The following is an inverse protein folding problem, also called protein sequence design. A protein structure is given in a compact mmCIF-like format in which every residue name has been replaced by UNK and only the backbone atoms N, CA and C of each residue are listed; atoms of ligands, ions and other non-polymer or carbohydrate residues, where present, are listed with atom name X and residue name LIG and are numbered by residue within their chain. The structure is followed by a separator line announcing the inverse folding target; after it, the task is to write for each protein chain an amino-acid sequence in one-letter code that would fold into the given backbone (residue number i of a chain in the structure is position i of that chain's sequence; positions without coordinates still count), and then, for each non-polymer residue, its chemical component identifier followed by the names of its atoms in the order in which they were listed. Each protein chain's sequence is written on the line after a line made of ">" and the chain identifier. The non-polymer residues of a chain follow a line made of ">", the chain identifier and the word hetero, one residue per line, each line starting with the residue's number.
data_IF_042592032527
#
_entry.id   IF_042592032527
#
_cell.length_a   1.000
_cell.length_b   1.000
_cell.length_c   1.000
_cell.angle_alpha   90.00
_cell.angle_beta   90.00
_cell.angle_gamma   90.00
#
_symmetry.space_group_name_H-M   'P 1'
#
loop_
_entity.id
_entity.type
_entity.pdbx_description
1 polymer ?
#
# COMPACT_ATOMS: atom_id res chain seq x y z
N UNK A 1 8.73 18.92 -13.17
CA UNK A 1 10.07 20.00 -12.61
C UNK A 1 9.54 19.92 -11.42
N UNK A 2 10.07 19.61 -10.77
CA UNK A 2 10.34 19.51 -8.94
C UNK A 2 10.05 21.06 -8.18
N UNK A 3 9.48 21.67 -7.82
CA UNK A 3 9.67 22.78 -7.19
C UNK A 3 10.06 22.69 -5.48
N UNK A 4 11.48 22.90 -5.42
CA UNK A 4 12.82 22.42 -4.56
C UNK A 4 12.58 23.69 -3.76
N UNK A 5 11.18 24.55 -3.81
CA UNK A 5 11.01 25.71 -2.40
C UNK A 5 10.45 25.39 -1.56
N UNK A 6 9.54 23.96 -2.31
CA UNK A 6 8.59 23.14 -1.12
C UNK A 6 8.80 22.00 -1.06
N UNK A 7 9.94 20.94 -1.87
CA UNK A 7 9.81 19.67 -2.46
C UNK A 7 11.51 18.98 -2.52
N UNK A 8 11.78 18.36 -1.22
CA UNK A 8 13.43 18.04 -1.51
C UNK A 8 14.01 17.45 -2.23
N UNK A 9 12.82 16.12 -2.98
CA UNK A 9 13.11 14.98 -3.72
C UNK A 9 11.71 14.37 -4.07
N UNK A 10 11.83 13.36 -4.99
CA UNK A 10 10.57 12.25 -5.58
C UNK A 10 11.10 11.15 -5.68
N UNK A 11 10.58 10.06 -5.42
CA UNK A 11 11.14 8.72 -6.10
C UNK A 11 9.56 7.95 -5.90
N UNK A 12 10.13 6.82 -6.80
CA UNK A 12 8.99 5.38 -7.02
C UNK A 12 8.92 4.80 -6.00
N UNK A 13 8.01 3.92 -5.39
CA UNK A 13 8.04 2.93 -5.09
C UNK A 13 6.94 1.71 -5.58
N UNK A 14 7.20 0.58 -6.47
CA UNK A 14 6.24 -0.36 -6.15
C UNK A 14 5.08 -0.46 -5.31
N UNK A 15 3.45 -0.73 -5.85
CA UNK A 15 2.67 -1.30 -4.91
C UNK A 15 2.96 -2.66 -4.40
N UNK A 16 3.64 -3.69 -4.98
CA UNK A 16 4.51 -4.68 -4.94
C UNK A 16 5.21 -4.82 -3.55
N UNK A 17 6.23 -3.97 -3.88
CA UNK A 17 7.44 -3.89 -2.71
C UNK A 17 6.71 -3.50 -1.36
N UNK A 18 5.39 -2.95 -1.49
CA UNK A 18 4.56 -2.28 0.07
C UNK A 18 3.92 -3.11 0.38
N UNK A 19 3.57 -4.27 -0.23
CA UNK A 19 2.47 -5.19 0.41
C UNK A 19 3.42 -6.30 1.38
N UNK A 20 2.63 -6.38 2.33
CA UNK A 20 3.60 -7.27 3.37
C UNK A 20 5.07 -6.80 4.19
N UNK A 21 5.41 -5.73 3.52
CA UNK A 21 6.51 -4.71 3.97
C UNK A 21 6.54 -4.12 5.40
N UNK A 22 4.98 -3.98 5.38
CA UNK A 22 4.73 -2.79 6.59
C UNK A 22 5.02 -3.21 7.70
N UNK A 23 5.69 -2.19 8.61
CA UNK A 23 6.45 -2.62 10.32
C UNK A 23 4.86 -2.53 10.74
N UNK A 24 4.18 -2.77 12.07
CA UNK A 24 3.04 -2.21 12.43
C UNK A 24 3.51 -1.50 13.24
N UNK A 25 3.36 -0.48 14.19
CA UNK A 25 3.47 0.85 15.30
C UNK A 25 1.97 0.80 16.06
N UNK A 26 2.19 0.56 17.35
CA UNK A 26 1.26 1.14 18.20
C UNK A 26 1.28 2.79 18.58
N UNK A 27 0.32 3.60 18.50
CA UNK A 27 0.53 4.97 18.37
C UNK A 27 -0.45 5.82 19.81
N UNK A 28 0.09 6.12 20.91
CA UNK A 28 -0.61 6.57 22.06
C UNK A 28 -1.13 7.85 21.80
N UNK A 29 -2.93 7.91 21.44
CA UNK A 29 -3.04 9.80 21.37
C UNK A 29 -4.07 10.04 22.45
N UNK A 30 -4.13 11.11 22.61
CA UNK A 30 -5.16 11.38 23.57
C UNK A 30 -6.49 10.81 23.52
N UNK A 31 -7.25 10.60 22.80
CA UNK A 31 -8.03 9.61 22.53
C UNK A 31 -8.22 8.36 22.43
N UNK A 32 -6.98 7.55 22.30
CA UNK A 32 -6.95 6.40 22.48
C UNK A 32 -5.27 5.73 22.03
N UNK A 33 -5.64 4.11 21.40
CA UNK A 33 -4.51 3.82 20.49
C UNK A 33 -4.95 3.28 19.60
N UNK A 34 -3.61 3.88 18.31
CA UNK A 34 -3.84 3.36 17.13
C UNK A 34 -3.12 2.44 16.44
N UNK A 35 -3.30 1.48 15.95
CA UNK A 35 -2.19 1.06 15.05
C UNK A 35 -1.59 1.40 13.36
N UNK A 36 -0.78 1.73 13.41
CA UNK A 36 -0.47 2.17 12.17
C UNK A 36 0.81 2.15 11.37
N UNK A 37 0.71 1.73 9.94
CA UNK A 37 1.62 1.00 8.96
C UNK A 37 2.50 2.36 9.40
N UNK A 38 3.85 1.11 9.45
CA UNK A 38 5.35 1.90 9.02
C UNK A 38 6.17 1.35 7.72
N UNK A 39 6.59 1.96 6.59
CA UNK A 39 7.71 1.48 5.88
C UNK A 39 8.91 2.12 5.93
N UNK A 40 10.11 0.72 5.57
CA UNK A 40 11.28 1.72 5.11
C UNK A 40 11.29 1.74 3.52
N UNK A 41 11.12 2.55 2.92
CA UNK A 41 11.44 2.58 1.73
C UNK A 41 12.07 3.59 1.19
N UNK A 42 12.54 4.42 2.27
CA UNK A 42 14.06 5.31 1.85
C UNK A 42 14.96 5.70 2.93
N UNK A 43 16.61 5.36 2.80
CA UNK A 43 17.63 5.42 3.52
C UNK A 43 17.08 6.80 5.02
N UNK A 44 16.42 7.42 4.81
CA UNK A 44 16.71 8.53 5.48
C UNK A 44 15.39 8.60 6.39
N UNK A 45 14.56 8.75 6.21
CA UNK A 45 12.88 8.75 7.22
C UNK A 45 12.27 7.91 6.36
N UNK A 46 11.32 6.82 7.29
CA UNK A 46 10.38 5.93 7.33
C UNK A 46 9.65 6.46 6.27
N UNK A 47 8.10 6.20 5.48
CA UNK A 47 7.38 6.46 5.11
C UNK A 47 5.86 5.92 6.75
N UNK A 48 5.63 7.08 7.00
CA UNK A 48 4.47 7.25 8.17
C UNK A 48 3.66 8.00 8.34
N UNK A 49 2.77 7.59 9.47
CA UNK A 49 1.48 9.18 9.69
C UNK A 49 0.39 8.52 8.48
N UNK A 50 -0.25 10.03 8.34
CA UNK A 50 -1.61 10.19 7.53
C UNK A 50 -1.45 9.62 5.91
N UNK A 51 0.01 9.87 5.20
CA UNK A 51 0.22 9.24 3.84
C UNK A 51 0.93 7.34 4.17
N UNK A 52 0.84 7.36 5.24
CA UNK A 52 0.88 5.70 5.37
C UNK A 52 -0.25 4.95 5.47
N UNK A 53 -1.28 5.44 6.43
CA UNK A 53 -2.54 5.01 6.72
C UNK A 53 -3.22 5.04 5.71
N UNK A 54 -3.65 6.01 4.65
CA UNK A 54 -4.19 6.40 3.19
C UNK A 54 -3.47 4.98 2.10
N UNK A 55 -2.35 4.87 2.22
CA UNK A 55 -1.65 3.99 1.11
C UNK A 55 -1.80 2.32 1.53
N UNK A 56 -1.81 2.26 3.00
CA UNK A 56 -2.95 0.90 3.43
C UNK A 56 -4.42 0.49 3.09
N UNK A 57 -5.00 1.36 3.31
CA UNK A 57 -6.68 1.31 2.88
C UNK A 57 -6.41 1.36 0.81
N UNK A 58 -5.36 1.56 0.53
CA UNK A 58 -5.34 1.59 -0.80
C UNK A 58 -4.46 0.26 -1.06
N UNK A 59 -3.71 -0.01 -0.47
CA UNK A 59 -3.04 -1.38 -0.24
C UNK A 59 -3.97 -2.78 -0.31
N UNK A 60 -5.41 -2.69 0.79
CA UNK A 60 -6.04 -3.17 0.88
C UNK A 60 -6.90 -3.90 -0.24
N UNK A 61 -7.47 -2.21 -1.05
CA UNK A 61 -8.09 -2.61 -2.47
C UNK A 61 -7.00 -3.26 -3.65
N UNK A 62 -6.09 -3.00 -3.90
CA UNK A 62 -5.39 -3.57 -4.70
C UNK A 62 -4.34 -5.24 -4.50
N UNK A 63 -4.91 -5.51 -3.00
CA UNK A 63 -4.62 -6.97 -2.59
C UNK A 63 -5.83 -8.00 -3.43
N UNK A 64 -6.99 -6.93 -3.06
CA UNK A 64 -8.19 -7.83 -3.41
C UNK A 64 -8.57 -7.44 -5.15
N UNK A 65 -8.09 -6.71 -5.82
CA UNK A 65 -8.05 -6.66 -7.17
C UNK A 65 -6.95 -7.50 -7.82
N UNK A 66 -6.08 -8.10 -7.15
CA UNK A 66 -4.57 -9.27 -7.70
C UNK A 66 -5.50 -10.07 -7.71
N UNK A 67 -6.02 -10.48 -6.60
CA UNK A 67 -6.96 -12.02 -6.37
C UNK A 67 -8.11 -12.03 -6.87
N UNK A 68 -8.80 -10.99 -7.20
CA UNK A 68 -9.97 -11.48 -8.39
C UNK A 68 -9.01 -11.85 -9.92
N UNK A 69 -8.17 -11.45 -9.64
CA UNK A 69 -6.94 -11.92 -11.74
C UNK A 69 -6.58 -12.62 -11.35
N UNK A 70 -6.02 -13.52 -10.04
CA UNK A 70 -5.28 -14.73 -10.17
C UNK A 70 -6.47 -16.17 -10.44
N UNK A 71 -7.95 -15.52 -10.08
CA UNK A 71 -8.66 -16.33 -10.90
C UNK A 71 -9.14 -16.71 -12.22
N UNK A 72 -8.39 -17.78 -13.02
CA UNK A 72 -8.60 -17.63 -14.24
C UNK A 72 -10.17 -17.73 -14.40
N UNK A 73 -10.54 -17.66 -15.33
CA UNK A 73 -12.05 -17.97 -15.72
C UNK A 73 -12.24 -19.38 -16.50
N UNK A 74 -12.82 -20.25 -15.03
CA UNK A 74 -13.06 -21.31 -15.45
C UNK A 74 -15.02 -21.08 -16.30
N UNK A 75 -14.66 -22.31 -17.30
CA UNK A 75 -16.08 -22.23 -18.14
C UNK A 75 -16.39 -21.42 -18.89
N UNK A 76 -15.59 -21.96 -20.55
CA UNK A 76 -16.49 -21.94 -21.31
C UNK A 76 -17.55 -23.31 -21.47
N UNK A 77 -18.77 -23.35 -21.56
CA UNK A 77 -19.22 -24.07 -21.96
C UNK A 77 -18.83 -24.76 -23.33
N UNK A 78 -17.98 -26.12 -23.59
CA UNK A 78 -18.47 -26.35 -25.17
C UNK A 78 -20.15 -26.77 -25.43
N UNK A 79 -20.60 -26.24 -26.47
CA UNK A 79 -21.38 -27.06 -27.02
C UNK A 79 -21.10 -28.29 -27.59
N UNK A 80 -22.28 -28.99 -27.18
CA UNK A 80 -21.42 -30.93 -27.87
C UNK A 80 -22.84 -30.74 -28.95
N UNK A 81 -22.69 -30.75 -30.00
CA UNK A 81 -23.35 -31.15 -31.36
C UNK A 81 -24.33 -32.12 -30.95
#
# INVERSE_FOLDING_TARGET
>A
MLNYDEVEEAFWVSLEELLGSAVERIWELPYGTMIVPQWLVHPRVPLWGATAVILSELLVLYEGWLSQRATPSASTPTDQH
#
